data_IF_692129350884
#
_entry.id   IF_692129350884
#
_cell.length_a   1.000
_cell.length_b   1.000
_cell.length_c   1.000
_cell.angle_alpha   90.00
_cell.angle_beta   90.00
_cell.angle_gamma   90.00
#
_symmetry.space_group_name_H-M   'P 1'
#
loop_
_entity.id
_entity.type
_entity.pdbx_description
1 polymer ?
#
# COMPACT_ATOMS: atom_id res chain seq x y z
N UNK A 1 22.29 13.16 -27.50
CA UNK A 1 21.64 12.21 -26.00
C UNK A 1 20.18 12.18 -26.34
N UNK A 2 19.91 11.11 -26.39
CA UNK A 2 18.14 10.88 -26.47
C UNK A 2 17.86 10.95 -25.35
N UNK A 3 17.22 11.69 -24.37
CA UNK A 3 16.13 11.65 -22.91
C UNK A 3 15.28 10.43 -23.23
N UNK A 4 15.74 9.24 -22.16
CA UNK A 4 14.90 8.09 -22.31
C UNK A 4 13.03 8.58 -22.17
N UNK A 5 12.27 8.46 -22.74
CA UNK A 5 11.12 8.81 -22.63
C UNK A 5 10.57 7.88 -21.66
N UNK A 6 10.69 6.36 -20.85
CA UNK A 6 10.40 5.21 -20.49
C UNK A 6 10.23 6.00 -19.34
N UNK A 7 11.16 6.73 -18.43
CA UNK A 7 11.19 7.27 -17.19
C UNK A 7 10.32 8.20 -17.00
N UNK A 8 10.07 9.12 -17.85
CA UNK A 8 8.92 9.95 -18.15
C UNK A 8 7.59 10.17 -17.59
N UNK A 9 7.33 8.55 -18.53
CA UNK A 9 6.08 7.79 -18.41
C UNK A 9 5.50 7.34 -17.38
N UNK A 10 6.71 6.68 -16.12
CA UNK A 10 6.42 6.24 -15.13
C UNK A 10 5.58 6.86 -13.87
N UNK A 11 6.67 7.73 -13.95
CA UNK A 11 6.30 8.99 -12.91
C UNK A 11 4.92 9.53 -12.99
N UNK A 12 4.79 9.84 -14.49
CA UNK A 12 3.42 10.72 -14.75
C UNK A 12 2.23 9.87 -14.29
N UNK A 13 2.48 8.16 -14.57
CA UNK A 13 1.37 7.47 -14.49
C UNK A 13 1.21 7.61 -12.56
N UNK A 14 2.26 7.48 -11.95
CA UNK A 14 2.42 7.73 -10.18
C UNK A 14 1.23 8.43 -10.12
N UNK A 15 2.01 10.18 -10.62
CA UNK A 15 1.04 11.21 -10.12
C UNK A 15 -0.22 11.39 -10.51
N UNK A 16 -0.59 10.84 -11.97
CA UNK A 16 -1.69 10.57 -11.95
C UNK A 16 -2.53 9.80 -11.21
N UNK A 17 -2.05 8.30 -10.29
CA UNK A 17 -2.75 7.79 -9.98
C UNK A 17 -3.22 8.45 -8.54
N UNK A 18 -1.96 8.69 -7.91
CA UNK A 18 -1.90 9.82 -6.95
C UNK A 18 -2.63 11.13 -6.53
N UNK A 19 -2.97 11.42 -8.24
CA UNK A 19 -3.95 12.91 -7.68
C UNK A 19 -5.49 12.45 -7.55
N UNK A 20 -5.97 11.35 -8.37
CA UNK A 20 -7.27 10.78 -8.54
C UNK A 20 -7.77 9.99 -6.76
N UNK A 21 -6.64 9.67 -6.40
CA UNK A 21 -7.02 8.79 -5.23
C UNK A 21 -7.32 9.58 -3.73
N UNK A 22 -8.01 9.06 -2.85
CA UNK A 22 -8.41 9.68 -1.53
C UNK A 22 -7.45 8.91 -0.79
N UNK A 23 -7.58 7.71 -0.82
CA UNK A 23 -6.14 6.59 0.36
C UNK A 23 -5.44 6.21 -0.56
N UNK A 24 -4.44 6.57 0.04
CA UNK A 24 -2.76 5.44 0.09
C UNK A 24 -2.71 4.10 1.08
N UNK A 25 -1.90 3.18 0.43
CA UNK A 25 -1.49 2.18 1.57
C UNK A 25 -0.27 1.51 1.14
N UNK A 26 0.54 2.20 1.62
CA UNK A 26 2.33 2.05 1.28
C UNK A 26 2.76 0.92 2.38
N UNK A 27 3.37 0.38 1.41
CA UNK A 27 4.08 -0.95 2.26
C UNK A 27 5.55 -0.51 2.02
N UNK A 28 6.21 -0.56 2.71
CA UNK A 28 7.50 -0.60 3.00
C UNK A 28 8.71 -1.22 3.67
N UNK A 29 8.35 -3.01 3.54
CA UNK A 29 8.91 -3.92 3.75
C UNK A 29 9.88 -4.19 2.89
N UNK A 30 9.85 -3.67 1.79
CA UNK A 30 11.00 -4.07 0.79
C UNK A 30 11.93 -2.53 0.42
N UNK A 31 11.52 -1.88 1.03
CA UNK A 31 12.02 -0.07 1.13
C UNK A 31 13.34 -0.05 0.45
N UNK A 32 14.27 -0.88 1.18
CA UNK A 32 15.84 -0.66 1.02
C UNK A 32 16.01 -1.31 -0.31
N UNK A 33 15.27 -2.00 -1.00
CA UNK A 33 15.49 -2.78 -2.29
C UNK A 33 14.68 -2.57 -3.20
N UNK A 34 13.70 -1.74 -3.22
CA UNK A 34 12.46 -0.91 -4.27
C UNK A 34 12.00 0.36 -3.55
N UNK A 35 12.65 1.23 -4.17
CA UNK A 35 12.77 3.12 -3.81
C UNK A 35 11.67 3.26 -4.21
N UNK A 36 11.22 2.83 -5.25
CA UNK A 36 9.44 3.38 -5.88
C UNK A 36 8.69 3.49 -4.49
N UNK A 37 8.32 2.43 -3.88
CA UNK A 37 7.40 2.54 -2.44
C UNK A 37 7.95 3.98 -1.49
N UNK A 38 9.28 4.08 -1.32
CA UNK A 38 8.83 5.43 -0.65
C UNK A 38 8.54 6.38 -1.28
N UNK A 39 9.06 6.62 -2.75
CA UNK A 39 8.94 7.37 -3.60
C UNK A 39 7.40 7.73 -3.55
N UNK A 40 6.57 7.21 -3.99
CA UNK A 40 4.97 7.20 -3.66
C UNK A 40 3.91 7.99 -2.30
N UNK A 41 4.93 7.05 -1.76
CA UNK A 41 4.66 7.57 -0.18
C UNK A 41 5.02 8.91 -0.12
N UNK A 42 6.23 9.07 -0.24
CA UNK A 42 6.75 11.15 -0.21
C UNK A 42 5.76 11.65 -1.22
N UNK A 43 5.48 11.52 -2.51
CA UNK A 43 4.36 12.13 -3.34
C UNK A 43 3.46 12.50 -2.52
N UNK A 44 2.51 10.99 -2.06
CA UNK A 44 1.73 11.08 -1.60
C UNK A 44 1.20 12.13 -0.15
N UNK A 45 2.23 12.24 0.31
CA UNK A 45 2.59 12.93 1.78
C UNK A 45 2.35 14.03 1.43
N UNK A 46 3.41 14.28 0.00
CA UNK A 46 3.57 16.12 -0.10
C UNK A 46 1.97 16.55 -0.89
N UNK A 47 1.27 15.84 -1.34
CA UNK A 47 -0.05 16.30 -1.92
C UNK A 47 -1.12 16.40 -0.69
N UNK A 48 -1.19 15.95 0.09
CA UNK A 48 -1.73 15.82 1.44
C UNK A 48 -1.48 17.50 1.97
N UNK A 49 -0.19 17.38 2.01
CA UNK A 49 0.52 18.73 2.77
C UNK A 49 -0.01 20.04 2.65
N UNK A 50 0.47 19.87 0.83
CA UNK A 50 0.74 21.36 0.26
C UNK A 50 -0.30 21.32 -0.59
N UNK A 51 -1.13 20.25 -1.55
CA UNK A 51 -2.25 20.58 -2.36
C UNK A 51 -3.42 21.09 -1.86
N UNK A 52 -3.91 21.35 -2.90
CA UNK A 52 -5.44 22.01 -2.64
C UNK A 52 -6.48 21.29 -1.79
N UNK A 53 -7.96 21.91 -1.49
CA UNK A 53 -8.27 21.82 -0.75
C UNK A 53 -8.62 19.51 -0.44
N UNK A 54 -9.11 19.58 -1.59
CA UNK A 54 -9.01 17.87 -1.81
C UNK A 54 -8.12 16.97 -1.41
N UNK A 55 -6.74 17.44 -2.10
CA UNK A 55 -5.50 16.75 -1.61
C UNK A 55 -5.23 16.92 -0.42
N UNK A 56 -5.69 17.87 0.32
CA UNK A 56 -5.28 17.44 1.80
C UNK A 56 -6.29 16.78 2.68
N UNK A 57 -7.60 16.20 1.81
CA UNK A 57 -8.14 15.20 2.70
C UNK A 57 -7.86 13.82 2.36
N UNK A 58 -6.67 13.41 1.62
CA UNK A 58 -6.24 12.41 1.26
C UNK A 58 -5.67 11.96 3.04
N UNK A 59 -5.85 10.54 2.80
CA UNK A 59 -5.62 9.47 4.05
C UNK A 59 -4.48 8.52 3.31
N UNK A 60 -3.78 8.02 4.35
CA UNK A 60 -2.55 7.07 4.11
C UNK A 60 -2.56 5.97 5.01
N UNK A 61 -1.83 4.93 4.85
CA UNK A 61 -1.70 4.11 5.84
C UNK A 61 -0.13 3.53 5.62
N UNK A 62 0.57 3.35 6.41
CA UNK A 62 2.16 2.78 6.04
C UNK A 62 2.00 1.34 6.96
N UNK A 63 2.76 0.57 6.29
CA UNK A 63 2.86 -0.88 6.06
C UNK A 63 4.30 -1.35 6.53
N UNK A 64 4.83 -1.92 7.75
CA UNK A 64 6.12 -2.38 7.59
C UNK A 64 5.88 -3.98 7.58
N UNK A 65 6.86 -4.82 7.66
CA UNK A 65 6.99 -6.55 7.90
C UNK A 65 7.51 -6.17 9.24
N UNK A 66 8.77 -6.33 9.47
CA UNK A 66 9.29 -5.59 11.32
C UNK A 66 8.87 -4.45 11.45
N UNK A 67 8.84 -4.39 12.79
CA UNK A 67 8.32 -3.15 13.79
C UNK A 67 9.32 -2.15 13.68
N UNK A 68 9.58 -0.79 13.08
CA UNK A 68 10.58 -0.16 13.28
C UNK A 68 11.53 -0.06 11.63
N UNK A 69 11.35 -1.16 10.96
CA UNK A 69 12.19 -1.26 9.89
C UNK A 69 12.19 0.14 8.99
N UNK A 70 11.28 0.83 8.60
CA UNK A 70 11.12 1.80 8.16
C UNK A 70 12.12 3.09 8.74
N UNK A 71 12.63 2.64 9.88
CA UNK A 71 13.37 4.06 10.64
C UNK A 71 14.77 3.89 10.63
N UNK A 72 15.56 2.76 9.21
CA UNK A 72 16.36 2.19 8.97
C UNK A 72 17.07 3.24 8.17
N UNK A 73 15.97 3.59 7.21
CA UNK A 73 16.42 4.31 5.95
C UNK A 73 15.35 5.55 5.89
N UNK A 74 14.25 6.07 7.05
CA UNK A 74 13.96 7.31 7.28
C UNK A 74 13.47 7.16 8.89
N UNK A 75 14.27 8.19 9.49
CA UNK A 75 13.93 8.61 11.08
C UNK A 75 12.95 9.31 10.88
N UNK A 76 12.32 10.16 10.03
CA UNK A 76 11.39 11.02 10.11
C UNK A 76 9.82 10.28 9.91
N UNK A 77 9.81 8.99 9.60
CA UNK A 77 8.45 8.26 9.99
C UNK A 77 8.42 7.93 11.40
N UNK A 78 9.34 7.83 12.38
CA UNK A 78 9.15 8.18 13.60
C UNK A 78 7.91 8.98 13.83
N UNK A 79 6.87 8.56 14.83
CA UNK A 79 5.76 9.53 14.67
C UNK A 79 4.90 9.51 14.03
N UNK A 80 4.91 9.03 12.29
CA UNK A 80 4.04 8.41 11.58
C UNK A 80 3.04 7.12 12.11
N UNK A 81 1.76 6.79 11.91
CA UNK A 81 0.94 5.82 12.48
C UNK A 81 1.60 4.22 11.31
N UNK A 82 2.52 4.35 11.43
CA UNK A 82 2.86 2.71 11.11
C UNK A 82 3.15 1.84 11.51
N UNK A 83 2.02 0.91 10.99
CA UNK A 83 1.54 -0.58 11.13
C UNK A 83 2.62 -1.70 10.45
N UNK A 84 2.64 -2.36 11.69
CA UNK A 84 4.11 -3.60 11.83
C UNK A 84 3.03 -4.74 11.63
N UNK A 85 3.09 -5.91 10.65
CA UNK A 85 2.23 -6.44 10.63
C UNK A 85 2.88 -8.36 10.56
N UNK A 86 4.46 -8.09 10.87
CA UNK A 86 4.92 -9.41 11.40
C UNK A 86 5.02 -10.95 10.72
N UNK A 87 5.12 -10.40 9.34
CA UNK A 87 4.39 -11.72 8.37
C UNK A 87 3.62 -12.57 8.87
N UNK A 88 2.21 -11.91 9.74
CA UNK A 88 0.58 -12.21 10.05
C UNK A 88 -0.10 -11.24 8.93
N UNK A 89 -0.66 -12.47 8.01
CA UNK A 89 -1.58 -11.66 7.08
C UNK A 89 -2.65 -11.29 7.43
N UNK A 90 -3.46 -11.86 8.72
CA UNK A 90 -4.25 -11.48 9.80
C UNK A 90 -4.45 -10.19 10.50
N UNK A 91 -3.50 -9.55 10.96
CA UNK A 91 -2.80 -8.37 11.40
C UNK A 91 -2.75 -7.40 10.20
N UNK A 92 -2.21 -7.85 9.11
CA UNK A 92 -2.56 -7.12 7.47
C UNK A 92 -3.93 -6.48 7.22
N UNK A 93 -4.31 -7.58 7.50
CA UNK A 93 -6.44 -6.93 7.30
C UNK A 93 -6.53 -6.83 7.72
N UNK A 94 -6.44 -6.78 9.22
CA UNK A 94 -6.72 -5.86 10.36
C UNK A 94 -6.42 -4.74 10.63
N UNK A 95 -5.18 -4.10 10.09
CA UNK A 95 -4.28 -2.84 9.68
C UNK A 95 -5.45 -2.16 8.81
N UNK A 96 -5.51 -2.48 7.66
CA UNK A 96 -6.06 -2.01 6.74
C UNK A 96 -7.51 -2.04 6.59
N UNK A 97 -8.08 -2.79 7.49
CA UNK A 97 -9.47 -2.54 7.74
C UNK A 97 -9.84 -1.34 8.55
N UNK A 98 -8.86 -1.43 9.73
CA UNK A 98 -9.28 -0.38 10.45
C UNK A 98 -8.85 1.16 9.81
N UNK A 99 -7.67 1.13 9.14
CA UNK A 99 -7.64 2.43 8.61
C UNK A 99 -8.98 3.00 7.31
N UNK A 100 -8.97 1.83 6.61
CA UNK A 100 -10.67 2.23 5.89
C UNK A 100 -11.58 2.10 7.03
N UNK A 101 -12.23 1.88 7.46
CA UNK A 101 -13.16 1.95 8.69
C UNK A 101 -13.43 3.65 9.61
N UNK A 102 -11.77 3.90 9.90
CA UNK A 102 -12.22 4.71 10.59
C UNK A 102 -12.45 6.30 9.92
N UNK A 103 -11.89 5.65 8.13
CA UNK A 103 -11.75 7.03 7.62
C UNK A 103 -12.88 6.89 6.27
N UNK A 104 -13.87 5.73 6.61
CA UNK A 104 -15.23 5.57 5.86
C UNK A 104 -16.58 5.78 6.74
N UNK A 105 -17.78 6.68 6.13
CA UNK A 105 -18.88 6.66 6.99
C UNK A 105 -19.80 5.37 6.99
N UNK A 106 -19.16 4.05 5.88
CA UNK A 106 -19.36 3.17 5.95
C UNK A 106 -18.54 2.23 7.29
N UNK A 107 -19.17 1.48 7.78
CA UNK A 107 -19.04 0.56 9.16
C UNK A 107 -18.41 -0.81 7.89
N UNK A 108 -17.30 -1.40 7.96
CA UNK A 108 -16.59 -2.43 7.34
C UNK A 108 -16.91 -3.03 8.05
N UNK A 109 -17.65 -4.64 8.24
CA UNK A 109 -17.93 -5.31 9.11
C UNK A 109 -16.62 -6.27 9.10
N UNK A 110 -15.80 -6.29 10.41
CA UNK A 110 -15.14 -7.49 10.72
C UNK A 110 -15.79 -8.67 10.72
N UNK A 111 -15.34 -9.38 9.98
CA UNK A 111 -16.42 -11.07 9.75
C UNK A 111 -14.84 -11.57 9.80
N UNK A 112 -14.81 -12.72 10.27
CA UNK A 112 -14.02 -14.01 10.27
C UNK A 112 -14.66 -14.09 8.96
N UNK A 113 -15.52 -14.41 8.28
CA UNK A 113 -15.84 -14.39 6.89
C UNK A 113 -14.75 -13.87 5.50
N UNK A 114 -14.53 -13.00 6.43
CA UNK A 114 -13.02 -12.15 4.93
C UNK A 114 -11.74 -13.27 5.08
N UNK A 115 -11.92 -13.36 6.58
CA UNK A 115 -10.68 -14.31 6.54
C UNK A 115 -10.74 -15.64 5.57
N UNK A 116 -11.78 -15.66 5.95
CA UNK A 116 -12.35 -17.31 5.59
C UNK A 116 -12.22 -16.82 3.91
N UNK A 117 -12.97 -16.11 3.44
CA UNK A 117 -12.38 -16.30 2.32
C UNK A 117 -11.36 -15.64 1.70
N UNK A 118 -10.21 -15.39 2.08
CA UNK A 118 -9.25 -15.25 1.78
C UNK A 118 -8.61 -16.53 2.01
N UNK A 119 -8.72 -17.56 3.35
CA UNK A 119 -8.11 -18.59 3.15
C UNK A 119 -8.43 -20.06 1.89
N UNK A 120 -9.75 -19.37 1.81
CA UNK A 120 -10.80 -20.03 0.28
C UNK A 120 -10.10 -19.78 -0.84
N UNK A 121 -9.78 -18.11 -1.07
CA UNK A 121 -9.10 -17.67 -2.00
C UNK A 121 -7.75 -18.50 -2.36
N UNK A 122 -7.21 -18.52 -1.48
CA UNK A 122 -5.62 -18.99 -1.32
C UNK A 122 -5.70 -20.41 -1.80
N UNK A 123 -6.44 -21.36 -1.14
CA UNK A 123 -6.91 -22.69 -1.29
C UNK A 123 -7.21 -22.91 -2.95
N UNK A 124 -7.77 -22.14 -3.82
CA UNK A 124 -7.92 -22.21 -5.08
C UNK A 124 -6.98 -21.27 -6.21
N UNK A 125 -6.51 -20.53 -5.27
CA UNK A 125 -5.38 -19.63 -6.36
C UNK A 125 -4.56 -20.62 -7.29
N UNK A 126 -4.23 -21.87 -6.68
CA UNK A 126 -3.09 -22.33 -7.56
C UNK A 126 -3.69 -23.04 -8.89
N UNK A 127 -5.00 -23.41 -8.47
CA UNK A 127 -5.79 -24.24 -9.51
C UNK A 127 -6.21 -22.86 -10.64
N UNK A 128 -6.67 -21.59 -10.25
CA UNK A 128 -6.62 -20.59 -11.06
C UNK A 128 -5.60 -20.07 -12.03
N UNK A 129 -4.02 -19.92 -11.37
CA UNK A 129 -3.02 -20.16 -12.05
C UNK A 129 -2.38 -20.97 -13.13
N UNK A 130 -2.97 -22.24 -12.89
CA UNK A 130 -2.93 -23.02 -13.94
C UNK A 130 -3.65 -23.22 -15.12
N UNK A 131 -4.83 -22.92 -14.95
CA UNK A 131 -6.11 -23.01 -15.71
C UNK A 131 -5.66 -21.40 -16.83
N UNK A 132 -5.24 -20.43 -16.11
CA UNK A 132 -4.85 -18.78 -17.09
C UNK A 132 -3.71 -18.96 -17.44
N UNK A 133 -2.89 -20.35 -17.45
CA UNK A 133 -1.16 -20.39 -17.86
C UNK A 133 -0.39 -18.93 -17.74
N UNK A 134 -0.71 -18.82 -16.24
CA UNK A 134 0.03 -17.35 -15.36
C UNK A 134 1.47 -17.69 -15.12
N UNK A 135 2.29 -17.43 -15.46
CA UNK A 135 3.95 -17.52 -15.41
C UNK A 135 4.54 -17.03 -14.51
N UNK A 136 3.65 -16.60 -13.49
CA UNK A 136 4.64 -16.15 -11.87
C UNK A 136 4.73 -16.81 -10.36
N UNK A 137 3.91 -17.72 -10.73
CA UNK A 137 3.77 -18.73 -9.95
C UNK A 137 4.39 -20.54 -10.13
N UNK A 138 5.43 -20.28 -10.83
CA UNK A 138 6.08 -21.84 -11.24
C UNK A 138 7.57 -21.72 -10.27
#
# INVERSE_FOLDING_TARGET
MEYDDSDDISIQKINRLIKDRQYGIHNLSLAARYFNMPLELGIFIGCKQFGNIEQRRKKYLILENQTYQSRQFNSNLSGQDVKAYENNVQTLMRSVRERLSNKSQKRLPFSPRLFEKYETFKAILPELCQSENCPRLR
#
